data_IF_802605068237
#
_entry.id   IF_802605068237
#
_cell.length_a   1.000
_cell.length_b   1.000
_cell.length_c   1.000
_cell.angle_alpha   90.00
_cell.angle_beta   90.00
_cell.angle_gamma   90.00
#
_symmetry.space_group_name_H-M   'P 1'
#
loop_
_entity.id
_entity.type
_entity.pdbx_description
1 polymer ?
#
# COMPACT_ATOMS: atom_id res chain seq x y z
N UNK A 1 24.99 18.38 -0.86
CA UNK A 1 25.01 16.72 -1.24
C UNK A 1 26.00 16.54 -2.79
N UNK A 2 27.11 16.11 -3.35
CA UNK A 2 27.52 15.90 -4.07
C UNK A 2 28.12 14.63 -4.58
N UNK A 3 27.56 14.14 -6.12
CA UNK A 3 28.28 12.41 -6.39
C UNK A 3 28.12 11.20 -5.87
N UNK A 4 26.92 11.19 -4.99
CA UNK A 4 26.56 10.07 -3.93
C UNK A 4 26.01 8.90 -4.59
N UNK A 5 24.63 9.26 -5.12
CA UNK A 5 24.17 7.83 -5.39
C UNK A 5 23.82 7.79 -7.19
N UNK A 6 24.92 8.08 -7.82
CA UNK A 6 24.92 7.90 -9.33
C UNK A 6 25.17 6.10 -9.87
N UNK A 7 24.57 5.88 -10.79
CA UNK A 7 23.98 4.49 -11.03
C UNK A 7 23.37 3.78 -9.91
N UNK A 8 22.59 4.19 -8.60
CA UNK A 8 22.04 3.18 -8.20
C UNK A 8 20.52 2.80 -8.54
N UNK A 9 20.28 1.72 -9.61
CA UNK A 9 19.69 1.34 -10.38
C UNK A 9 18.45 0.68 -9.50
N UNK A 10 18.66 0.61 -8.08
CA UNK A 10 17.29 -0.05 -7.46
C UNK A 10 17.15 0.65 -6.70
N UNK A 11 17.46 1.86 -6.38
CA UNK A 11 16.94 3.27 -5.31
C UNK A 11 15.88 3.20 -5.66
N UNK A 12 14.95 3.12 -4.80
CA UNK A 12 13.38 3.44 -4.83
C UNK A 12 13.14 5.08 -4.41
N UNK A 13 13.41 4.93 -3.20
CA UNK A 13 13.07 5.93 -2.39
C UNK A 13 14.52 6.70 -1.46
N UNK A 14 14.41 7.99 -1.30
CA UNK A 14 15.51 8.95 -1.15
C UNK A 14 15.06 9.90 0.23
N UNK A 15 15.36 9.74 1.65
CA UNK A 15 15.04 10.50 2.47
C UNK A 15 16.10 11.73 2.88
N UNK A 16 16.18 12.91 2.86
CA UNK A 16 17.31 13.37 2.96
C UNK A 16 16.89 14.79 3.32
N UNK A 17 16.23 15.11 4.81
CA UNK A 17 15.57 15.47 5.21
C UNK A 17 16.25 17.75 5.90
N UNK A 18 17.95 17.09 5.92
CA UNK A 18 18.15 18.44 6.34
C UNK A 18 18.99 19.01 4.79
N UNK A 19 19.38 18.27 4.01
CA UNK A 19 20.24 18.50 2.85
C UNK A 19 19.94 19.79 2.06
N UNK A 20 20.27 20.58 1.72
CA UNK A 20 20.06 22.31 1.47
C UNK A 20 20.32 22.04 0.01
N UNK A 21 21.23 21.61 -0.60
CA UNK A 21 21.54 21.60 -2.15
C UNK A 21 21.84 19.98 -2.36
N UNK A 22 21.68 19.84 -3.82
CA UNK A 22 22.05 18.30 -4.50
C UNK A 22 22.53 18.80 -5.87
N UNK A 23 23.68 18.19 -6.12
CA UNK A 23 24.39 18.32 -6.89
C UNK A 23 24.75 16.97 -7.57
N UNK A 24 24.87 16.60 -8.73
CA UNK A 24 25.42 15.56 -9.95
C UNK A 24 25.20 14.08 -9.01
N UNK A 25 23.78 13.87 -8.45
CA UNK A 25 24.10 12.76 -7.16
C UNK A 25 22.77 11.56 -7.83
N UNK A 26 22.55 12.13 -8.59
CA UNK A 26 21.17 10.64 -9.04
C UNK A 26 20.95 10.43 -10.28
N UNK A 27 22.14 10.69 -11.44
CA UNK A 27 22.19 10.47 -12.11
C UNK A 27 22.08 9.04 -12.63
N UNK A 28 21.18 8.12 -13.72
CA UNK A 28 21.29 6.99 -14.15
C UNK A 28 20.19 5.98 -12.78
N UNK A 29 19.48 6.62 -12.08
CA UNK A 29 18.75 6.24 -11.24
C UNK A 29 17.61 5.82 -11.78
N UNK A 30 17.43 4.52 -11.99
CA UNK A 30 16.26 4.38 -12.62
C UNK A 30 15.12 3.86 -11.83
N UNK A 31 15.39 3.27 -11.17
CA UNK A 31 13.93 2.31 -9.94
C UNK A 31 13.52 3.93 -9.05
N UNK A 32 13.90 4.80 -9.68
CA UNK A 32 13.68 5.82 -8.52
C UNK A 32 11.98 6.05 -8.24
N UNK A 33 11.49 6.81 -7.72
CA UNK A 33 9.76 6.59 -7.18
C UNK A 33 9.98 7.70 -6.23
N UNK A 34 10.55 8.25 -5.51
CA UNK A 34 10.29 9.39 -4.49
C UNK A 34 11.90 9.49 -3.88
N UNK A 35 11.41 11.22 -3.65
CA UNK A 35 12.51 12.18 -3.00
C UNK A 35 11.95 12.89 -1.67
N UNK A 36 12.65 12.60 -0.94
CA UNK A 36 11.78 14.01 0.44
C UNK A 36 12.85 14.38 0.95
N UNK A 37 12.85 15.99 0.66
CA UNK A 37 14.17 16.97 1.01
C UNK A 37 13.34 18.28 1.86
N UNK A 38 12.94 17.81 3.15
CA UNK A 38 12.53 19.05 3.98
C UNK A 38 13.18 20.46 3.66
N UNK A 39 14.23 20.41 3.65
CA UNK A 39 15.46 21.14 3.65
C UNK A 39 15.69 22.07 2.34
N UNK A 40 15.32 21.10 1.29
CA UNK A 40 16.16 21.21 -0.30
C UNK A 40 15.80 22.78 -0.59
N UNK A 41 16.49 23.47 -1.53
CA UNK A 41 16.49 24.87 -1.97
C UNK A 41 16.99 24.84 -3.13
N UNK A 42 17.73 23.94 -3.75
CA UNK A 42 18.42 24.05 -5.05
C UNK A 42 18.78 22.33 -5.26
N UNK A 43 18.57 22.03 -7.12
CA UNK A 43 19.15 21.05 -7.59
C UNK A 43 19.71 21.54 -8.74
N UNK A 44 21.02 20.55 -8.83
CA UNK A 44 22.14 20.91 -10.43
C UNK A 44 21.99 19.56 -10.51
N UNK A 45 22.00 19.59 -11.84
CA UNK A 45 22.71 18.45 -12.65
C UNK A 45 22.23 17.11 -11.88
N UNK A 46 21.48 16.62 -11.33
CA UNK A 46 21.09 15.70 -10.19
C UNK A 46 20.68 14.09 -10.93
N UNK A 47 19.26 14.65 -11.62
CA UNK A 47 18.49 13.94 -11.94
C UNK A 47 18.47 13.85 -13.31
N UNK A 48 19.62 13.86 -14.42
CA UNK A 48 19.94 13.33 -15.36
C UNK A 48 19.50 12.08 -15.75
N UNK A 49 19.13 12.31 -17.36
CA UNK A 49 18.25 10.29 -17.39
C UNK A 49 17.91 9.76 -16.64
N UNK A 50 16.89 10.03 -16.11
CA UNK A 50 16.17 9.41 -15.30
C UNK A 50 14.98 8.81 -16.12
N UNK A 51 14.66 7.54 -16.10
CA UNK A 51 13.77 6.82 -16.73
C UNK A 51 12.56 7.10 -16.91
N UNK A 52 11.95 7.08 -15.76
CA UNK A 52 10.63 7.04 -15.08
C UNK A 52 10.28 8.52 -14.52
N UNK A 53 9.04 8.86 -14.44
CA UNK A 53 9.03 10.41 -14.02
C UNK A 53 8.64 9.80 -12.30
N UNK A 54 9.28 10.58 -11.74
CA UNK A 54 9.26 10.60 -9.60
C UNK A 54 8.66 11.57 -9.03
N UNK A 55 8.51 11.05 -7.68
CA UNK A 55 7.59 12.32 -6.96
C UNK A 55 9.07 13.29 -6.72
N UNK A 56 8.75 14.44 -5.51
CA UNK A 56 9.58 15.13 -5.07
C UNK A 56 8.97 16.04 -4.27
N UNK A 57 9.13 15.56 -2.89
CA UNK A 57 8.94 16.22 -1.35
C UNK A 57 10.16 17.59 -1.39
N UNK A 58 9.89 18.87 -2.05
CA UNK A 58 10.92 19.41 -1.59
C UNK A 58 10.28 21.20 -1.68
N UNK A 59 9.84 21.33 -0.67
CA UNK A 59 8.58 22.90 -0.42
C UNK A 59 9.22 23.63 -0.02
N UNK A 60 10.84 23.92 -0.10
CA UNK A 60 11.34 25.03 -0.10
C UNK A 60 12.37 25.27 -1.29
N UNK A 61 12.15 24.31 -2.48
CA UNK A 61 12.79 24.34 -3.46
C UNK A 61 11.79 25.55 -4.71
N UNK A 62 13.15 26.24 -4.48
CA UNK A 62 12.81 27.10 -6.26
C UNK A 62 13.31 26.88 -7.30
N UNK A 63 12.31 26.36 -8.12
CA UNK A 63 12.87 25.58 -9.53
C UNK A 63 11.73 26.05 -10.21
N UNK A 64 12.13 26.14 -11.51
CA UNK A 64 11.28 26.29 -13.10
C UNK A 64 10.20 25.05 -13.37
N UNK A 65 9.49 25.87 -14.03
CA UNK A 65 8.59 24.00 -14.16
C UNK A 65 9.03 23.93 -15.52
N UNK A 66 9.92 24.14 -16.13
CA UNK A 66 11.37 23.19 -17.76
C UNK A 66 11.82 22.58 -16.96
N UNK A 67 12.93 22.88 -15.95
CA UNK A 67 13.54 22.31 -15.12
C UNK A 67 13.09 21.06 -14.77
N UNK A 68 11.60 20.75 -14.22
CA UNK A 68 11.05 19.49 -13.44
C UNK A 68 10.58 19.15 -14.58
N UNK A 69 10.27 19.24 -15.92
CA UNK A 69 9.67 18.39 -17.00
C UNK A 69 11.19 17.77 -17.72
N UNK A 70 12.07 18.18 -17.63
CA UNK A 70 13.57 17.34 -18.34
C UNK A 70 13.83 16.68 -17.36
N UNK A 71 13.94 16.71 -15.51
CA UNK A 71 14.14 15.91 -15.02
C UNK A 71 13.01 14.91 -14.69
N UNK A 72 12.06 14.87 -15.29
CA UNK A 72 10.51 14.40 -15.12
C UNK A 72 10.61 13.82 -13.42
N UNK A 73 9.86 15.36 -13.37
CA UNK A 73 9.79 15.50 -11.84
C UNK A 73 8.32 15.52 -11.49
N UNK A 74 7.41 14.90 -10.68
CA UNK A 74 6.18 15.39 -10.06
C UNK A 74 6.48 16.50 -8.67
N UNK A 75 6.69 17.33 -8.84
CA UNK A 75 6.53 18.44 -7.46
C UNK A 75 5.57 17.96 -6.28
N UNK A 76 5.61 17.66 -5.79
CA UNK A 76 3.92 17.22 -4.57
C UNK A 76 4.00 18.18 -3.25
N UNK A 77 3.21 18.67 -2.97
CA UNK A 77 2.79 19.10 -1.74
C UNK A 77 2.83 18.49 -0.21
N UNK A 78 2.65 17.38 0.23
CA UNK A 78 2.75 16.50 1.02
C UNK A 78 3.98 15.35 0.73
N UNK A 79 4.51 14.65 2.11
CA UNK A 79 5.19 13.81 1.90
C UNK A 79 4.60 12.67 1.57
N UNK A 80 5.11 12.03 0.61
CA UNK A 80 4.78 10.70 0.20
C UNK A 80 4.24 10.05 1.00
N UNK A 81 3.03 9.14 1.61
CA UNK A 81 2.63 8.42 2.85
C UNK A 81 3.68 7.17 2.59
N UNK A 82 5.01 6.96 3.45
CA UNK A 82 5.47 5.94 3.82
C UNK A 82 4.16 4.76 3.78
N UNK A 83 4.37 4.17 3.00
CA UNK A 83 3.82 2.81 2.60
C UNK A 83 4.43 2.14 4.04
N UNK A 84 3.93 1.81 4.80
CA UNK A 84 4.32 1.00 5.93
C UNK A 84 4.94 -0.24 5.23
N UNK A 85 6.27 -0.80 4.97
CA UNK A 85 6.11 -2.09 4.59
C UNK A 85 5.88 -2.95 5.67
N UNK A 86 4.67 -3.20 4.99
CA UNK A 86 3.70 -4.32 5.82
C UNK A 86 4.57 -5.84 5.93
N UNK A 87 5.18 -5.92 6.99
CA UNK A 87 6.17 -6.89 7.44
C UNK A 87 5.67 -8.03 6.99
N UNK A 88 6.21 -8.89 6.18
CA UNK A 88 5.31 -10.09 5.11
C UNK A 88 4.55 -10.87 6.41
N UNK A 89 5.42 -10.79 7.79
CA UNK A 89 5.00 -11.58 8.58
C UNK A 89 4.15 -11.39 9.30
N UNK A 90 3.60 -9.86 9.15
CA UNK A 90 2.21 -9.33 10.30
C UNK A 90 1.69 -9.74 9.32
N UNK A 91 1.58 -9.71 8.03
CA UNK A 91 0.37 -9.94 7.17
C UNK A 91 0.31 -11.66 7.06
N UNK A 92 1.05 -12.60 7.72
CA UNK A 92 0.94 -14.16 7.53
C UNK A 92 0.40 -13.89 8.96
N UNK A 93 0.75 -13.58 10.40
CA UNK A 93 0.05 -13.61 11.21
C UNK A 93 -1.24 -13.07 11.67
N UNK A 94 -1.81 -11.90 10.93
CA UNK A 94 -2.70 -11.37 10.82
C UNK A 94 -4.45 -12.45 10.25
N UNK A 95 -2.96 -12.92 8.67
CA UNK A 95 -3.88 -14.20 8.25
C UNK A 95 -4.19 -15.33 8.75
N UNK A 96 -3.26 -16.15 9.53
CA UNK A 96 -3.74 -17.22 10.47
C UNK A 96 -4.56 -16.55 11.36
N UNK A 97 -4.37 -15.48 12.10
CA UNK A 97 -5.16 -15.44 13.43
C UNK A 97 -7.24 -15.40 12.55
N UNK A 98 -7.04 -14.53 11.32
CA UNK A 98 -8.35 -14.69 10.24
C UNK A 98 -8.80 -16.03 10.10
N UNK A 99 -7.91 -17.11 10.07
CA UNK A 99 -8.50 -18.07 9.44
C UNK A 99 -8.79 -19.09 10.80
N UNK A 100 -8.39 -19.09 11.88
CA UNK A 100 -8.65 -19.64 13.15
C UNK A 100 -9.80 -19.01 13.52
N UNK A 101 -9.88 -17.85 13.47
CA UNK A 101 -11.81 -17.60 13.44
C UNK A 101 -12.54 -17.77 12.53
N UNK A 102 -12.68 -18.26 11.10
CA UNK A 102 -12.80 -18.47 10.51
C UNK A 102 -13.64 -20.26 10.02
N UNK A 103 -12.71 -20.60 10.74
CA UNK A 103 -13.43 -22.55 10.93
C UNK A 103 -14.22 -22.73 12.23
N UNK A 104 -14.16 -21.90 13.44
CA UNK A 104 -15.06 -22.05 14.17
C UNK A 104 -16.18 -21.92 14.17
N UNK A 105 -16.32 -20.83 13.37
CA UNK A 105 -17.48 -19.93 12.76
C UNK A 105 -18.10 -20.91 11.76
N UNK A 106 -17.21 -21.36 10.70
CA UNK A 106 -17.89 -22.24 9.76
C UNK A 106 -18.46 -23.46 10.60
N UNK A 107 -18.09 -24.47 11.51
CA UNK A 107 -18.54 -25.57 11.78
C UNK A 107 -19.67 -24.97 12.73
N UNK A 108 -19.86 -24.10 13.52
CA UNK A 108 -20.64 -23.36 13.85
C UNK A 108 -22.19 -22.90 13.34
N UNK A 109 -22.14 -22.45 12.06
CA UNK A 109 -22.99 -22.14 11.20
C UNK A 109 -23.48 -23.46 10.66
N UNK A 110 -22.71 -24.36 10.47
CA UNK A 110 -23.20 -25.77 9.85
C UNK A 110 -23.93 -26.84 10.82
N UNK A 111 -23.90 -26.37 12.15
CA UNK A 111 -24.76 -26.89 13.30
C UNK A 111 -25.88 -26.28 13.52
N UNK A 112 -26.04 -24.93 13.34
CA UNK A 112 -26.81 -24.50 13.47
C UNK A 112 -27.78 -24.27 11.76
N UNK A 113 -27.54 -24.49 10.83
CA UNK A 113 -28.22 -25.05 9.82
C UNK A 113 -28.87 -26.20 10.17
N UNK A 114 -28.74 -28.01 10.57
CA UNK A 114 -28.90 -28.83 10.67
C UNK A 114 -29.64 -28.85 11.98
N UNK A 115 -29.86 -27.99 12.69
CA UNK A 115 -30.93 -27.47 13.78
C UNK A 115 -31.90 -27.32 13.35
N UNK A 116 -31.91 -25.90 12.56
CA UNK A 116 -33.21 -25.56 11.51
C UNK A 116 -33.70 -26.97 11.17
N UNK A 117 -32.84 -27.44 10.21
CA UNK A 117 -33.72 -28.60 9.17
C UNK A 117 -33.86 -29.65 10.13
N UNK A 118 -33.91 -29.74 11.44
CA UNK A 118 -34.47 -31.33 12.13
C UNK A 118 -35.52 -30.42 12.95
N UNK A 119 -35.66 -28.74 12.88
CA UNK A 119 -36.91 -28.22 13.14
C UNK A 119 -37.97 -28.19 12.24
N UNK A 120 -37.26 -27.82 11.04
CA UNK A 120 -38.80 -28.14 9.89
C UNK A 120 -39.04 -29.21 9.59
N UNK A 121 -38.24 -30.18 9.89
CA UNK A 121 -38.81 -31.44 9.27
C UNK A 121 -39.83 -32.10 10.74
N UNK A 122 -39.60 -31.41 11.93
CA UNK A 122 -40.59 -32.36 12.66
C UNK A 122 -41.71 -31.46 12.62
N UNK A 123 -41.85 -30.01 12.49
CA UNK A 123 -43.05 -29.12 12.05
C UNK A 123 -43.59 -29.91 10.58
N UNK A 124 -43.18 -29.93 9.55
CA UNK A 124 -43.67 -30.69 8.17
C UNK A 124 -44.85 -32.34 9.08
N UNK A 125 -43.82 -32.96 9.56
CA UNK A 125 -44.48 -34.19 10.46
C UNK A 125 -45.86 -33.58 10.98
N UNK A 126 -46.03 -32.75 11.84
CA UNK A 126 -46.78 -32.17 12.67
C UNK A 126 -48.09 -31.69 11.83
N UNK A 127 -47.84 -30.73 10.74
CA UNK A 127 -48.64 -30.31 10.04
C UNK A 127 -49.27 -31.77 9.08
N UNK A 128 -48.84 -32.29 8.52
CA UNK A 128 -49.13 -33.58 7.59
C UNK A 128 -49.93 -34.52 8.55
N UNK A 129 -50.00 -34.42 9.81
CA UNK A 129 -51.00 -35.19 10.96
C UNK A 129 -51.84 -34.39 10.66
N UNK A 130 -52.02 -32.97 11.07
CA UNK A 130 -53.32 -32.40 11.22
C UNK A 130 -53.88 -32.41 10.25
N UNK A 131 -53.47 -32.50 8.72
CA UNK A 131 -54.01 -32.36 7.53
C UNK A 131 -54.88 -33.63 7.55
N UNK A 132 -54.03 -35.02 7.79
CA UNK A 132 -54.39 -36.23 7.64
C UNK A 132 -55.89 -36.07 8.62
N UNK A 133 -55.78 -35.47 9.92
CA UNK A 133 -56.78 -35.85 11.10
C UNK A 133 -58.24 -35.04 10.46
N UNK A 134 -58.36 -33.65 10.01
CA UNK A 134 -59.01 -32.54 9.90
C UNK A 134 -59.13 -31.88 8.72
N UNK A 135 -58.46 -32.52 7.31
CA UNK A 135 -58.53 -31.64 6.31
C UNK A 135 -59.79 -32.93 5.60
#
# INVERSE_FOLDING_TARGET
MMNNFNECLSLQTVIIPKIQQIQSSFRFCHDLSCIEADSLTLIQNSFTDAFQQFKLFAPNLKIEESELQEMKVDLVHHKVPQTQKIDLKDLITQYKQLQNRLIPLRAENNDQIFRIRKVENALQSVISKIDAEFG
#
